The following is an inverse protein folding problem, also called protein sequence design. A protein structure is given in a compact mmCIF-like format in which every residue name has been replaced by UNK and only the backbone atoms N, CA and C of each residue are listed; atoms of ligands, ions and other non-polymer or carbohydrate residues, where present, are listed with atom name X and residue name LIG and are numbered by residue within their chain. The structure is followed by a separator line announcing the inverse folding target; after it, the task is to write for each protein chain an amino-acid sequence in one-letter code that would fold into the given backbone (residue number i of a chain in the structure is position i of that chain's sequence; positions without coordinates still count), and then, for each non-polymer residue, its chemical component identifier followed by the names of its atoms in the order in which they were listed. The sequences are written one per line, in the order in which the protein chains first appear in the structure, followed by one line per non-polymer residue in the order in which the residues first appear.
data_IF_310595069139
#
_entry.id   IF_310595069139
#
_cell.length_a   1.000
_cell.length_b   1.000
_cell.length_c   1.000
_cell.angle_alpha   90.00
_cell.angle_beta   90.00
_cell.angle_gamma   90.00
#
_symmetry.space_group_name_H-M   'P 1'
#
loop_
_entity.id
_entity.type
_entity.pdbx_description
1 polymer ?
#
# COMPACT_ATOMS: atom_id res chain seq x y z
N UNK A 1 2.84 -18.12 16.56
CA UNK A 1 4.75 -18.07 15.84
C UNK A 1 5.36 -17.11 15.22
N UNK A 2 6.77 -17.10 15.81
CA UNK A 2 7.06 -15.71 15.74
C UNK A 2 7.44 -14.95 14.19
N UNK A 3 7.28 -13.88 14.24
CA UNK A 3 7.08 -13.06 12.64
C UNK A 3 8.53 -13.26 12.03
N UNK A 4 9.85 -13.87 12.61
CA UNK A 4 10.73 -14.21 11.87
C UNK A 4 10.68 -14.63 10.61
N UNK A 5 10.22 -16.09 11.29
CA UNK A 5 10.26 -16.91 10.36
C UNK A 5 9.35 -17.07 8.47
N UNK A 6 8.42 -15.93 8.75
CA UNK A 6 7.67 -15.44 7.50
C UNK A 6 8.61 -14.32 6.41
N UNK A 7 9.51 -13.64 7.18
CA UNK A 7 9.98 -12.89 5.77
C UNK A 7 10.97 -13.59 5.44
N UNK A 8 11.78 -14.37 5.90
CA UNK A 8 12.79 -15.43 5.48
C UNK A 8 12.70 -16.45 4.74
N UNK A 9 10.86 -16.96 4.24
CA UNK A 9 10.30 -17.84 3.37
C UNK A 9 10.28 -16.43 1.90
N UNK A 10 9.31 -15.73 2.30
CA UNK A 10 9.19 -15.04 1.66
C UNK A 10 10.74 -14.20 0.74
N UNK A 11 11.53 -14.03 1.56
CA UNK A 11 12.76 -12.83 1.17
C UNK A 11 13.21 -13.84 -0.58
N UNK A 12 13.88 -15.00 -0.49
CA UNK A 12 14.14 -15.64 -1.36
C UNK A 12 13.35 -15.91 -3.17
N UNK A 13 11.94 -15.46 -2.89
CA UNK A 13 11.04 -15.00 -4.20
C UNK A 13 11.61 -13.86 -4.77
N UNK A 14 11.68 -12.61 -3.76
CA UNK A 14 12.41 -11.67 -4.29
C UNK A 14 13.86 -11.49 -4.45
N UNK A 15 14.41 -12.41 -4.48
CA UNK A 15 16.01 -12.42 -4.03
C UNK A 15 16.18 -12.92 -6.02
N UNK A 16 15.42 -13.35 -6.47
CA UNK A 16 15.30 -14.04 -7.86
C UNK A 16 15.42 -12.67 -8.47
N UNK A 17 14.65 -11.52 -8.41
CA UNK A 17 14.01 -10.56 -8.95
C UNK A 17 15.01 -9.11 -8.17
N UNK A 18 15.91 -9.35 -7.74
CA UNK A 18 16.73 -8.65 -7.26
C UNK A 18 17.31 -7.01 -7.82
N UNK A 19 17.88 -7.21 -9.26
CA UNK A 19 17.97 -6.30 -10.14
C UNK A 19 16.88 -5.44 -10.32
N UNK A 20 15.57 -6.11 -10.62
CA UNK A 20 14.57 -5.08 -11.14
C UNK A 20 13.98 -4.29 -9.80
N UNK A 21 14.28 -5.27 -8.63
CA UNK A 21 13.71 -4.92 -6.84
C UNK A 21 14.71 -3.36 -7.04
N UNK A 22 15.98 -3.59 -7.13
CA UNK A 22 17.01 -2.25 -6.99
C UNK A 22 16.81 -1.14 -8.21
N UNK A 23 16.17 -1.47 -9.30
CA UNK A 23 16.37 -0.31 -10.36
C UNK A 23 14.62 0.05 -9.59
N UNK A 24 14.09 -0.68 -9.58
CA UNK A 24 12.52 0.27 -8.86
C UNK A 24 13.12 0.94 -7.63
N UNK A 25 13.43 0.70 -6.69
CA UNK A 25 13.99 1.87 -5.52
C UNK A 25 15.03 2.57 -6.08
N UNK A 26 15.28 2.90 -7.29
CA UNK A 26 16.25 3.39 -7.53
C UNK A 26 15.69 4.85 -8.26
N UNK A 27 15.07 4.13 -9.41
CA UNK A 27 13.70 4.88 -9.89
C UNK A 27 12.47 5.75 -8.54
N UNK A 28 12.21 4.94 -7.89
CA UNK A 28 11.75 5.36 -6.62
C UNK A 28 12.09 6.85 -5.64
N UNK A 29 13.50 6.80 -5.61
CA UNK A 29 14.30 7.79 -4.72
C UNK A 29 14.48 9.01 -6.26
N UNK A 30 14.82 8.62 -7.58
CA UNK A 30 14.53 9.19 -8.62
C UNK A 30 13.88 10.31 -8.89
N UNK A 31 12.45 9.34 -8.68
CA UNK A 31 11.14 10.56 -8.74
C UNK A 31 10.85 11.28 -7.79
N UNK A 32 11.08 10.56 -6.09
CA UNK A 32 10.91 11.69 -5.18
C UNK A 32 12.50 13.31 -5.09
N UNK A 33 13.27 12.79 -5.82
CA UNK A 33 14.47 13.65 -5.23
C UNK A 33 14.06 14.97 -6.66
N UNK A 34 13.18 14.24 -7.97
CA UNK A 34 12.58 15.47 -8.52
C UNK A 34 11.90 16.21 -8.45
N UNK A 35 10.67 15.61 -7.31
CA UNK A 35 9.54 16.25 -6.76
C UNK A 35 10.22 17.55 -6.07
N UNK A 36 11.25 17.45 -5.22
CA UNK A 36 12.43 18.43 -4.56
C UNK A 36 12.78 19.56 -5.12
N UNK A 37 12.80 19.59 -6.81
CA UNK A 37 13.35 20.36 -7.29
C UNK A 37 12.52 22.05 -7.38
N UNK A 38 11.44 21.62 -7.68
CA UNK A 38 10.34 22.43 -7.85
C UNK A 38 10.70 23.95 -6.74
N UNK A 39 10.35 23.55 -5.31
CA UNK A 39 10.55 24.29 -4.15
C UNK A 39 12.00 25.11 -4.44
N UNK A 40 12.76 24.44 -4.51
CA UNK A 40 14.59 24.69 -5.15
C UNK A 40 14.28 25.53 -5.83
N UNK A 41 13.75 25.91 -6.79
CA UNK A 41 13.28 26.80 -8.42
C UNK A 41 12.22 27.32 -8.26
N UNK A 42 11.26 27.45 -7.38
CA UNK A 42 10.68 28.64 -6.40
C UNK A 42 11.57 29.71 -5.83
N UNK A 43 12.28 28.98 -4.72
CA UNK A 43 13.31 29.89 -4.00
C UNK A 43 14.18 30.57 -4.54
N UNK A 44 14.76 30.12 -5.52
CA UNK A 44 16.00 30.76 -6.86
C UNK A 44 15.32 32.16 -7.48
N UNK A 45 13.70 31.98 -7.88
CA UNK A 45 13.00 33.12 -8.27
C UNK A 45 12.86 34.05 -7.05
N UNK A 46 11.96 33.82 -6.31
CA UNK A 46 11.59 34.51 -5.28
C UNK A 46 13.06 35.27 -4.64
N UNK A 47 13.90 34.70 -3.96
CA UNK A 47 14.89 35.47 -3.37
C UNK A 47 15.98 36.56 -4.67
N UNK A 48 15.82 36.05 -5.80
CA UNK A 48 16.44 36.60 -6.75
C UNK A 48 15.49 38.59 -6.77
N UNK A 49 14.09 38.07 -6.90
CA UNK A 49 12.99 38.76 -7.11
C UNK A 49 12.91 40.04 -6.17
N UNK A 50 12.96 39.11 -5.00
CA UNK A 50 13.46 40.80 -3.68
C UNK A 50 14.54 41.48 -3.90
N UNK A 51 15.61 41.04 -4.30
CA UNK A 51 16.86 41.82 -4.28
C UNK A 51 16.54 42.56 -5.25
N UNK A 52 15.93 42.38 -6.43
CA UNK A 52 15.84 42.96 -7.69
C UNK A 52 14.69 42.58 -8.72
N UNK A 53 13.90 42.75 -8.91
CA UNK A 53 12.98 42.65 -10.26
C UNK A 53 13.64 42.71 -10.85
N UNK A 54 14.12 43.72 -11.89
CA UNK A 54 14.94 43.80 -13.12
C UNK A 54 16.18 43.01 -13.68
N UNK A 55 16.35 42.12 -12.70
CA UNK A 55 17.71 40.74 -12.11
C UNK A 55 16.83 39.62 -13.15
N UNK A 56 15.25 39.45 -13.15
CA UNK A 56 15.02 38.32 -13.44
C UNK A 56 14.80 38.59 -14.75
N UNK A 57 15.56 38.18 -15.78
CA UNK A 57 15.44 38.24 -17.14
C UNK A 57 14.81 37.05 -17.85
N UNK A 58 14.36 36.78 -18.78
CA UNK A 58 13.56 36.18 -19.49
C UNK A 58 14.76 35.12 -19.68
N UNK A 59 16.13 35.37 -19.90
CA UNK A 59 16.60 34.22 -20.22
C UNK A 59 16.92 33.38 -18.97
N UNK A 60 16.69 33.79 -17.91
CA UNK A 60 16.83 32.97 -16.59
C UNK A 60 16.17 32.37 -16.32
N UNK A 61 14.73 32.89 -16.67
CA UNK A 61 13.53 31.94 -15.96
C UNK A 61 13.71 31.26 -17.23
N UNK A 62 13.57 30.93 -18.65
CA UNK A 62 13.55 30.10 -19.40
C UNK A 62 14.65 28.98 -19.34
N UNK A 63 15.90 29.26 -19.18
CA UNK A 63 16.84 28.45 -18.57
C UNK A 63 16.56 27.61 -17.30
N UNK A 64 16.02 27.83 -16.15
CA UNK A 64 15.45 27.04 -15.37
C UNK A 64 13.85 26.47 -15.46
N UNK A 65 13.14 26.69 -16.52
CA UNK A 65 12.13 26.19 -17.14
C UNK A 65 12.24 24.88 -18.28
N UNK A 66 13.59 25.46 -18.82
CA UNK A 66 14.03 24.10 -19.68
C UNK A 66 14.73 23.26 -18.58
N UNK A 67 15.39 23.49 -17.60
CA UNK A 67 16.21 22.38 -17.09
C UNK A 67 14.99 21.75 -15.93
N UNK A 68 13.77 22.38 -15.67
CA UNK A 68 12.68 21.57 -15.14
C UNK A 68 11.67 20.40 -15.75
N UNK A 69 11.90 21.14 -17.14
CA UNK A 69 10.93 19.76 -17.87
C UNK A 69 11.99 19.14 -17.83
N UNK A 70 13.17 19.31 -18.74
CA UNK A 70 14.32 18.01 -18.27
C UNK A 70 14.01 16.84 -17.86
N UNK A 71 14.05 17.66 -16.15
CA UNK A 71 13.63 17.10 -14.87
C UNK A 71 12.66 16.04 -15.21
N UNK A 72 11.78 16.68 -15.45
CA UNK A 72 10.42 16.38 -15.51
C UNK A 72 10.31 14.84 -16.41
N UNK A 73 10.96 15.03 -17.36
CA UNK A 73 10.73 14.08 -18.31
C UNK A 73 11.42 12.78 -17.59
N UNK A 74 12.35 13.06 -17.28
CA UNK A 74 13.11 12.14 -16.52
C UNK A 74 12.76 11.21 -15.86
N UNK A 75 11.38 11.80 -14.44
CA UNK A 75 10.75 11.44 -13.49
C UNK A 75 9.78 10.72 -14.40
N UNK A 76 9.24 11.27 -15.40
CA UNK A 76 7.70 10.63 -16.19
C UNK A 76 8.50 9.00 -16.83
N UNK A 77 9.51 8.99 -16.97
CA UNK A 77 9.74 8.05 -17.52
C UNK A 77 10.32 6.76 -16.25
N UNK A 78 10.49 7.37 -15.12
CA UNK A 78 11.30 6.87 -13.72
C UNK A 78 9.92 6.05 -13.24
N UNK A 79 8.97 7.10 -13.29
CA UNK A 79 7.40 6.68 -12.67
C UNK A 79 6.67 5.32 -13.52
N UNK A 80 7.16 5.13 -14.70
CA UNK A 80 6.64 4.91 -15.83
C UNK A 80 7.35 3.27 -15.86
N UNK A 81 8.47 3.65 -15.60
CA UNK A 81 9.25 1.88 -15.17
C UNK A 81 9.03 1.43 -13.38
N UNK A 82 8.96 2.57 -13.00
CA UNK A 82 8.00 1.78 -11.32
C UNK A 82 6.57 1.31 -11.59
N UNK A 83 5.83 2.10 -12.45
CA UNK A 83 3.88 1.65 -12.40
C UNK A 83 4.05 0.02 -13.28
N UNK A 84 5.63 -0.29 -14.25
CA UNK A 84 4.83 -0.86 -15.41
C UNK A 84 5.80 -2.17 -14.97
N UNK A 85 7.51 -2.21 -14.49
CA UNK A 85 8.15 -2.43 -14.28
C UNK A 85 7.74 -3.81 -13.01
N UNK A 86 8.15 -2.48 -12.10
CA UNK A 86 7.47 -2.96 -10.37
C UNK A 86 6.23 -3.95 -10.78
N UNK A 87 5.39 -3.58 -10.67
CA UNK A 87 3.98 -4.46 -10.76
C UNK A 87 4.30 -6.13 -11.33
N UNK A 88 5.12 -5.53 -12.91
CA UNK A 88 5.12 -7.47 -13.36
C UNK A 88 6.08 -7.89 -12.62
N UNK A 89 6.84 -7.23 -11.91
CA UNK A 89 8.00 -7.74 -11.35
C UNK A 89 6.73 -8.82 -9.97
N UNK A 90 6.07 -7.91 -9.65
CA UNK A 90 5.16 -8.34 -8.44
C UNK A 90 4.36 -9.97 -8.63
N UNK A 91 4.05 -9.24 -9.80
CA UNK A 91 3.10 -10.49 -10.92
C UNK A 91 3.87 -11.85 -10.98
N UNK A 92 4.92 -11.54 -11.33
CA UNK A 92 6.05 -12.88 -11.72
C UNK A 92 6.39 -13.73 -10.16
N UNK A 93 6.49 -13.11 -9.34
CA UNK A 93 6.77 -13.01 -7.73
C UNK A 93 5.19 -14.21 -7.31
N UNK A 94 4.43 -12.87 -7.60
CA UNK A 94 2.83 -14.00 -6.93
C UNK A 94 2.92 -15.45 -7.27
N UNK A 95 2.91 -15.03 -9.20
CA UNK A 95 3.07 -16.64 -9.99
C UNK A 95 3.84 -17.70 -9.74
N UNK A 96 5.34 -17.08 -9.20
CA UNK A 96 6.23 -18.49 -8.79
C UNK A 96 5.88 -18.82 -7.10
N UNK A 97 5.32 -18.03 -6.17
CA UNK A 97 4.79 -18.46 -5.05
C UNK A 97 3.46 -19.49 -5.10
N UNK A 98 2.66 -19.07 -6.07
CA UNK A 98 1.28 -19.64 -6.24
C UNK A 98 1.67 -20.87 -6.96
N UNK A 99 2.64 -20.79 -7.80
CA UNK A 99 3.67 -22.61 -8.23
C UNK A 99 3.85 -23.46 -7.18
N UNK A 100 4.44 -23.08 -6.39
CA UNK A 100 5.47 -23.63 -5.42
C UNK A 100 4.06 -24.31 -3.93
N UNK A 101 3.09 -23.34 -4.07
CA UNK A 101 2.05 -23.80 -3.27
C UNK A 101 1.40 -24.73 -3.76
N UNK A 102 0.64 -24.59 -4.96
CA UNK A 102 -0.20 -25.40 -5.69
C UNK A 102 0.78 -26.87 -5.70
N UNK A 103 2.14 -26.68 -5.75
CA UNK A 103 2.63 -28.40 -5.81
C UNK A 103 2.58 -29.02 -4.59
N UNK A 104 3.27 -28.04 -3.28
CA UNK A 104 2.84 -28.46 -1.95
C UNK A 104 1.70 -28.98 -1.87
N UNK A 105 0.46 -28.55 -2.28
CA UNK A 105 -0.84 -29.08 -2.37
C UNK A 105 -1.34 -30.34 -2.63
N UNK A 106 -0.32 -30.50 -4.20
CA UNK A 106 -0.60 -31.56 -4.49
C UNK A 106 0.69 -32.81 -3.92
N UNK A 107 1.07 -32.45 -2.50
CA UNK A 107 1.70 -33.48 -1.87
C UNK A 107 1.62 -33.96 -0.26
N UNK A 108 0.43 -33.22 -0.32
CA UNK A 108 -0.18 -33.36 0.93
C UNK A 108 -1.35 -34.80 0.85
N UNK A 109 -1.36 -35.28 2.26
CA UNK A 109 -2.52 -36.04 2.18
C UNK A 109 -3.98 -36.17 2.20
N UNK A 110 -4.65 -37.29 1.61
CA UNK A 110 -6.33 -37.05 1.67
C UNK A 110 -6.98 -36.58 3.09
N UNK A 111 -6.23 -36.74 4.54
CA UNK A 111 -6.55 -36.53 5.98
C UNK A 111 -6.43 -34.76 5.45
N UNK A 112 -5.73 -34.17 5.14
CA UNK A 112 -5.57 -32.65 5.17
C UNK A 112 -7.27 -32.29 4.38
N UNK A 113 -7.66 -32.81 3.05
CA UNK A 113 -8.47 -32.58 2.53
C UNK A 113 -9.60 -32.87 3.00
N UNK A 114 -10.18 -33.82 3.94
CA UNK A 114 -11.04 -34.36 4.66
C UNK A 114 -10.86 -33.15 5.95
N UNK A 115 -10.21 -32.64 5.73
CA UNK A 115 -10.37 -31.70 7.64
C UNK A 115 -10.36 -30.13 7.04
N UNK A 116 -10.06 -29.81 5.87
CA UNK A 116 -9.59 -28.61 5.43
C UNK A 116 -11.05 -28.16 3.94
N UNK A 117 -11.85 -27.43 4.14
CA UNK A 117 -12.46 -26.38 3.64
C UNK A 117 -12.03 -26.06 1.94
N UNK A 118 -12.63 -26.93 0.88
CA UNK A 118 -11.41 -26.15 -0.53
C UNK A 118 -11.37 -24.91 -0.34
N UNK A 119 -12.92 -24.27 -0.64
CA UNK A 119 -12.86 -22.77 -0.57
C UNK A 119 -11.94 -22.07 0.31
N UNK A 120 -11.10 -22.71 1.54
CA UNK A 120 -10.48 -21.58 2.30
C UNK A 120 -9.00 -21.97 1.35
N UNK A 121 -8.60 -22.94 1.05
CA UNK A 121 -7.34 -23.16 0.29
C UNK A 121 -7.12 -22.66 -1.07
N UNK A 122 -8.33 -22.46 -1.75
CA UNK A 122 -8.66 -21.50 -3.01
C UNK A 122 -8.50 -19.91 -2.52
N UNK A 123 -9.33 -19.80 -1.44
CA UNK A 123 -9.08 -18.13 -1.19
C UNK A 123 -7.53 -17.49 -0.49
N UNK A 124 -6.85 -18.30 -0.46
CA UNK A 124 -5.27 -18.65 -0.21
C UNK A 124 -4.15 -18.66 -1.13
N UNK A 125 -4.96 -19.19 -2.08
CA UNK A 125 -4.07 -19.26 -3.42
C UNK A 125 -4.36 -18.19 -4.21
N UNK A 126 -5.89 -17.52 -3.89
CA UNK A 126 -6.01 -15.99 -4.62
C UNK A 126 -5.92 -15.02 -4.01
N UNK A 127 -6.49 -14.34 -3.12
CA UNK A 127 -6.69 -13.58 -2.12
C UNK A 127 -5.49 -13.43 -0.99
N UNK A 128 -5.03 -14.30 -0.44
CA UNK A 128 -4.30 -14.02 0.47
C UNK A 128 -2.95 -13.83 0.28
N UNK A 129 -2.51 -14.89 -1.32
CA UNK A 129 -1.24 -14.66 -1.84
C UNK A 129 -0.88 -13.04 -2.78
N UNK A 130 -1.77 -12.87 -3.19
CA UNK A 130 -1.86 -11.40 -3.73
C UNK A 130 -1.98 -10.54 -2.60
N UNK A 131 -2.45 -9.94 -1.95
CA UNK A 131 -2.58 -9.25 -0.86
C UNK A 131 -0.86 -9.53 -0.19
N UNK A 132 -0.06 -10.96 0.36
CA UNK A 132 0.63 -10.99 0.56
C UNK A 132 2.20 -10.70 0.04
N UNK A 133 1.81 -10.44 -1.66
CA UNK A 133 2.63 -9.90 -2.54
C UNK A 133 2.64 -8.35 -2.80
N UNK A 134 1.39 -8.11 -2.91
CA UNK A 134 0.92 -6.28 -2.25
C UNK A 134 1.86 -5.77 -1.62
N UNK A 135 1.55 -6.57 -0.45
CA UNK A 135 2.24 -6.02 0.72
C UNK A 135 3.64 -5.87 0.87
N UNK A 136 4.44 -6.65 0.46
CA UNK A 136 5.78 -7.25 0.37
C UNK A 136 6.53 -6.33 -0.70
N UNK A 137 5.73 -5.70 -1.71
CA UNK A 137 6.79 -5.13 -2.67
C UNK A 137 6.13 -3.53 -2.42
N UNK A 138 4.93 -2.67 -2.43
CA UNK A 138 4.64 -1.99 -1.88
C UNK A 138 5.41 -0.99 -0.38
N UNK A 139 5.21 -1.99 0.16
CA UNK A 139 5.64 -1.67 2.11
C UNK A 139 7.47 -1.20 2.09
N UNK A 140 8.16 -1.98 1.43
CA UNK A 140 9.67 -1.24 1.67
C UNK A 140 9.47 -0.16 0.75
N UNK A 141 9.05 -0.16 -0.39
CA UNK A 141 9.58 1.02 -1.59
C UNK A 141 8.60 2.04 -0.66
N UNK A 142 7.66 2.40 -0.07
CA UNK A 142 6.84 3.57 0.92
C UNK A 142 7.57 3.68 1.81
N UNK A 143 8.61 2.77 2.92
CA UNK A 143 9.35 3.20 3.69
C UNK A 143 10.80 3.86 3.33
N UNK A 144 11.01 3.27 2.03
CA UNK A 144 12.48 3.56 1.62
C UNK A 144 11.85 5.06 0.83
N UNK A 145 10.63 5.40 0.18
CA UNK A 145 10.61 6.71 -0.61
C UNK A 145 10.46 7.65 1.19
N UNK A 146 9.81 7.50 2.16
CA UNK A 146 9.56 8.48 3.22
C UNK A 146 10.82 8.45 3.93
N UNK A 147 12.23 7.66 3.94
CA UNK A 147 12.87 8.34 4.58
C UNK A 147 13.75 9.13 3.92
N UNK A 148 13.67 8.81 2.61
CA UNK A 148 14.37 9.76 1.53
C UNK A 148 13.86 11.52 1.51
N UNK A 149 12.01 11.38 1.65
CA UNK A 149 12.16 12.31 1.87
C UNK A 149 12.36 13.16 3.28
N UNK A 150 11.89 12.48 4.34
CA UNK A 150 12.60 13.29 5.26
C UNK A 150 14.05 13.81 5.33
N UNK A 151 15.07 13.01 4.83
CA UNK A 151 16.24 13.53 4.64
C UNK A 151 16.51 14.85 3.95
N UNK A 152 16.10 14.30 2.33
CA UNK A 152 16.05 15.52 1.44
C UNK A 152 15.22 17.04 2.14
N UNK A 153 14.57 16.63 2.88
CA UNK A 153 13.44 18.21 2.62
C UNK A 153 14.11 18.73 4.26
N UNK A 154 15.08 17.77 5.23
CA UNK A 154 15.74 18.39 6.24
C UNK A 154 16.66 18.84 6.09
N UNK A 155 17.58 18.12 4.78
CA UNK A 155 18.81 19.16 4.23
C UNK A 155 18.43 20.39 3.75
N UNK A 156 17.17 20.42 3.22
CA UNK A 156 16.68 21.54 2.68
C UNK A 156 16.19 22.27 3.09
N UNK A 157 15.36 22.38 4.31
CA UNK A 157 14.68 23.16 5.25
C UNK A 157 15.95 23.49 6.00
N UNK A 158 16.86 23.01 6.42
CA UNK A 158 18.04 23.58 7.58
C UNK A 158 19.02 24.21 6.83
N UNK A 159 19.18 23.83 5.41
CA UNK A 159 19.95 25.17 4.49
C UNK A 159 19.34 26.51 4.26
N UNK A 160 18.26 26.45 4.34
CA UNK A 160 17.09 28.13 4.72
C UNK A 160 17.07 28.72 6.20
N UNK A 161 16.33 27.93 6.88
CA UNK A 161 16.82 28.90 8.39
C UNK A 161 16.25 27.80 9.55
N UNK A 162 17.21 27.52 10.07
CA UNK A 162 17.52 26.41 10.99
C UNK A 162 16.13 25.67 12.31
N UNK A 163 16.04 27.68 12.81
CA UNK A 163 15.02 27.64 13.62
C UNK A 163 13.37 27.27 13.37
N UNK A 164 13.26 27.48 12.04
CA UNK A 164 12.04 27.33 11.64
C UNK A 164 11.79 25.89 11.24
N UNK A 165 12.79 24.89 10.83
CA UNK A 165 12.98 23.82 10.63
C UNK A 165 13.28 22.68 11.80
N UNK A 166 13.61 22.92 13.16
CA UNK A 166 13.33 22.68 14.41
C UNK A 166 11.68 22.45 14.57
N UNK A 167 11.20 23.87 14.17
CA UNK A 167 9.82 24.06 14.82
C UNK A 167 9.09 22.96 14.06
N UNK A 168 9.61 22.99 12.94
CA UNK A 168 8.53 22.13 12.19
C UNK A 168 8.96 20.01 12.34
N UNK A 169 10.04 20.37 12.60
CA UNK A 169 10.75 19.08 12.76
C UNK A 169 9.86 18.57 14.58
N UNK A 170 9.58 19.47 15.34
CA UNK A 170 8.93 18.85 16.42
C UNK A 170 7.80 18.19 16.38
N UNK A 171 7.04 18.35 15.53
CA UNK A 171 5.45 18.16 14.59
C UNK A 171 5.34 16.53 14.46
N UNK A 172 6.72 16.19 14.15
CA UNK A 172 7.05 14.81 13.57
C UNK A 172 6.71 13.41 14.89
N UNK A 173 7.08 13.80 15.78
CA UNK A 173 7.24 12.76 17.05
C UNK A 173 5.93 12.98 17.38
N UNK A 174 5.06 13.80 17.43
CA UNK A 174 3.59 14.49 17.68
C UNK A 174 2.93 13.72 16.71
N UNK A 175 2.83 13.72 15.88
CA UNK A 175 2.20 12.91 14.66
C UNK A 175 2.55 11.82 14.45
N UNK A 176 3.44 11.02 15.07
CA UNK A 176 3.75 9.58 15.16
C UNK A 176 3.01 9.04 16.27
N UNK A 177 2.91 10.01 17.26
CA UNK A 177 2.63 9.73 18.81
C UNK A 177 0.34 9.48 18.58
N UNK A 178 0.04 10.63 17.88
CA UNK A 178 -1.07 10.44 17.51
C UNK A 178 -1.59 8.99 16.73
N UNK A 179 -0.62 9.11 15.64
CA UNK A 179 -0.93 8.28 14.43
C UNK A 179 -0.90 6.66 15.22
N UNK A 180 -0.07 6.41 16.26
CA UNK A 180 0.26 5.28 16.86
C UNK A 180 -1.40 4.88 17.71
N UNK A 181 -1.48 5.83 18.36
CA UNK A 181 -2.76 5.74 18.88
C UNK A 181 -3.71 5.51 18.46
N UNK A 182 -4.01 6.28 17.59
CA UNK A 182 -5.31 6.27 16.44
C UNK A 182 -5.31 4.56 15.75
N UNK A 183 -4.13 4.20 15.10
CA UNK A 183 -3.58 2.91 14.76
C UNK A 183 -3.86 1.98 15.46
N UNK A 184 -4.11 1.79 16.68
CA UNK A 184 -4.45 0.81 17.45
C UNK A 184 -6.37 0.64 18.03
N UNK A 185 -7.25 2.07 17.40
CA UNK A 185 -8.24 2.08 17.58
C UNK A 185 -8.73 1.67 16.75
N UNK A 186 -8.44 1.47 15.68
CA UNK A 186 -8.59 1.22 14.22
C UNK A 186 -8.53 -0.27 13.77
N UNK A 187 -7.24 -0.87 14.32
CA UNK A 187 -7.10 -2.17 14.82
C UNK A 187 -8.29 -2.90 15.55
N UNK A 188 -8.72 -2.25 16.46
CA UNK A 188 -9.76 -3.18 17.07
C UNK A 188 -11.05 -3.19 16.38
N UNK A 189 -11.21 -1.99 15.89
CA UNK A 189 -12.70 -2.07 15.23
C UNK A 189 -12.18 -2.96 13.78
N UNK A 190 -11.49 -2.59 13.22
CA UNK A 190 -11.21 -3.61 12.12
C UNK A 190 -11.23 -5.25 12.15
N UNK A 191 -11.04 -5.09 13.15
CA UNK A 191 -10.72 -6.75 13.86
C UNK A 191 -12.68 -6.90 14.07
N UNK A 192 -13.29 -6.36 15.04
CA UNK A 192 -14.84 -6.42 14.93
C UNK A 192 -15.29 -6.35 13.58
N UNK A 193 -14.79 -5.63 12.56
CA UNK A 193 -15.69 -5.63 11.35
C UNK A 193 -15.66 -6.91 10.67
N UNK A 194 -14.37 -7.39 10.76
CA UNK A 194 -13.83 -8.62 10.01
C UNK A 194 -14.79 -9.83 10.87
N UNK A 195 -15.10 -10.22 12.23
CA UNK A 195 -15.87 -10.76 12.82
C UNK A 195 -17.23 -10.76 12.37
N UNK A 196 -18.10 -9.41 12.30
CA UNK A 196 -19.33 -9.36 11.63
C UNK A 196 -19.67 -9.73 10.27
N UNK A 197 -18.20 -9.42 9.54
CA UNK A 197 -18.92 -9.87 8.16
C UNK A 197 -18.70 -11.31 7.83
N UNK A 198 -17.95 -12.11 8.51
CA UNK A 198 -17.66 -13.68 8.69
C UNK A 198 -18.72 -14.03 8.73
N UNK A 199 -19.75 -13.53 9.95
CA UNK A 199 -21.32 -13.94 10.62
C UNK A 199 -21.76 -14.06 9.22
N UNK A 200 -22.14 -12.34 9.17
CA UNK A 200 -23.04 -12.36 7.79
C UNK A 200 -23.14 -13.33 6.26
N UNK A 201 -21.67 -13.42 6.57
CA UNK A 201 -21.16 -13.99 5.44
C UNK A 201 -21.29 -15.94 5.29
N UNK A 202 -21.55 -16.22 6.59
CA UNK A 202 -22.17 -17.66 7.09
C UNK A 202 -23.70 -18.01 7.12
N UNK A 203 -24.33 -16.64 7.30
CA UNK A 203 -25.71 -16.51 7.16
C UNK A 203 -26.44 -16.48 5.81
N UNK A 204 -25.69 -16.51 5.13
CA UNK A 204 -25.61 -15.80 3.36
C UNK A 204 -25.72 -17.04 3.05
N UNK A 205 -24.49 -18.04 3.11
CA UNK A 205 -24.28 -18.85 2.80
C UNK A 205 -25.21 -20.18 3.38
N UNK A 206 -25.76 -20.09 4.62
CA UNK A 206 -26.79 -21.07 5.04
C UNK A 206 -28.24 -21.06 4.23
N UNK A 207 -28.27 -19.73 4.28
CA UNK A 207 -29.68 -19.37 3.40
C UNK A 207 -29.69 -19.81 1.81
N UNK A 208 -28.50 -19.70 1.13
CA UNK A 208 -28.48 -19.82 0.01
C UNK A 208 -28.39 -21.50 -0.19
N UNK A 209 -27.47 -22.06 0.33
CA UNK A 209 -27.49 -23.48 0.66
C UNK A 209 -28.79 -24.36 0.47
N UNK A 210 -29.43 -23.59 2.01
CA UNK A 210 -30.59 -24.28 2.09
C UNK A 210 -32.37 -23.57 0.89
N UNK A 211 -31.62 -22.71 0.05
CA UNK A 211 -32.32 -22.44 -0.41
C UNK A 211 -34.30 -22.92 -1.36
N UNK A 212 -33.86 -24.42 -1.66
CA UNK A 212 -34.75 -25.73 -2.26
C UNK A 212 -35.76 -25.23 -0.63
N UNK A 213 -35.24 -25.20 0.59
CA UNK A 213 -36.35 -25.68 1.38
C UNK A 213 -36.84 -24.32 2.41
N UNK A 214 -36.17 -22.92 2.22
CA UNK A 214 -37.05 -21.68 1.80
C UNK A 214 -38.26 -21.86 1.03
N UNK A 215 -37.91 -22.03 -0.59
CA UNK A 215 -38.64 -21.91 -1.27
C UNK A 215 -39.99 -22.61 -1.13
N UNK A 216 -39.39 -24.10 -0.38
CA UNK A 216 -40.57 -24.87 -0.47
C UNK A 216 -41.56 -24.64 0.90
N UNK A 217 -41.37 -24.11 1.50
CA UNK A 217 -41.81 -23.25 2.58
C UNK A 217 -42.54 -21.82 2.55
N UNK A 218 -42.14 -21.10 1.64
CA UNK A 218 -42.35 -19.99 1.34
C UNK A 218 -41.87 -18.79 2.59
N UNK A 219 -40.81 -18.82 2.80
CA UNK A 219 -40.12 -18.09 3.93
C UNK A 219 -38.71 -17.39 3.25
N UNK A 220 -39.14 -16.88 2.45
CA UNK A 220 -38.26 -15.70 1.67
C UNK A 220 -37.86 -14.60 2.52
N UNK A 221 -38.70 -14.44 3.03
CA UNK A 221 -39.71 -12.81 3.56
C UNK A 221 -38.75 -13.16 5.44
N UNK A 222 -38.54 -14.19 5.53
CA UNK A 222 -37.96 -14.54 6.93
C UNK A 222 -36.56 -13.90 7.12
N UNK A 223 -36.49 -15.04 5.83
CA UNK A 223 -34.96 -15.20 5.64
C UNK A 223 -33.85 -13.53 4.94
N UNK A 224 -34.97 -12.69 4.24
CA UNK A 224 -34.74 -11.46 3.88
C UNK A 224 -34.72 -10.32 5.23
N UNK A 225 -35.79 -10.70 6.45
CA UNK A 225 -35.34 -10.13 7.53
C UNK A 225 -34.38 -10.57 8.58
N UNK A 226 -33.80 -11.49 8.55
CA UNK A 226 -32.77 -12.12 8.88
C UNK A 226 -31.68 -11.28 8.38
N UNK A 227 -31.78 -11.44 7.39
CA UNK A 227 -30.10 -10.96 6.35
C UNK A 227 -30.14 -9.20 6.96
N UNK A 228 -31.55 -8.54 6.86
CA UNK A 228 -31.76 -6.90 7.19
C UNK A 228 -31.29 -6.83 8.20
N UNK A 229 -31.18 -7.26 9.10
CA UNK A 229 -30.79 -6.95 10.72
C UNK A 229 -29.75 -7.54 10.76
N UNK A 230 -29.28 -8.60 10.48
CA UNK A 230 -27.41 -8.86 10.05
C UNK A 230 -26.65 -7.63 9.09
N UNK A 231 -27.04 -7.36 8.49
CA UNK A 231 -26.56 -6.17 7.96
C UNK A 231 -26.51 -4.82 7.83
N UNK A 232 -27.75 -4.43 9.02
CA UNK A 232 -27.72 -3.72 9.53
C UNK A 232 -26.51 -2.93 10.35
N UNK A 233 -27.06 -4.13 11.26
CA UNK A 233 -25.92 -4.58 12.79
C UNK A 233 -24.41 -4.28 12.36
N UNK A 234 -23.82 -5.08 11.12
CA UNK A 234 -22.47 -4.91 10.35
C UNK A 234 -22.70 -3.32 9.86
N UNK A 235 -23.75 -2.64 9.33
CA UNK A 235 -23.48 -1.43 9.28
C UNK A 235 -23.53 -0.42 10.09
N UNK A 236 -24.02 -0.27 11.36
CA UNK A 236 -23.99 0.19 12.82
C UNK A 236 -22.30 -0.22 13.32
N UNK A 237 -21.62 -0.99 13.11
CA UNK A 237 -20.41 -1.48 13.45
C UNK A 237 -19.48 -0.75 12.49
N UNK A 238 -19.63 -0.72 10.95
CA UNK A 238 -18.75 0.00 10.37
C UNK A 238 -18.69 1.51 10.14
N UNK A 239 -19.45 2.02 11.00
CA UNK A 239 -19.91 3.34 11.24
C UNK A 239 -19.27 4.05 12.72
N UNK A 240 -19.35 3.41 13.09
CA UNK A 240 -18.78 3.70 14.44
C UNK A 240 -17.45 3.91 14.67
#
# INVERSE_FOLDING_TARGET
MKNKNLIKRVLPYFYKYRLTLFLDLFCAGLTKASEMILPLILRALTTRGMKDLASIRFDFVLKLSLLYIFIKVIEVIAQYFMTSIGHIMGAKIETDMRKDLYSHLQSLSDTFYNETKIGVIMSRITNDLFDITEFAHHCPEEYFIGVIKIIISLIILLSINVKMTLLIYIMIPLMIYFSGHFRNKMRVAQKDQRVHIGHLNSSIEDSLLGIKVVKSFANEDVEKEKFTYENNKFLSIKIA
#
